data_IF_087061833774
#
_entry.id   IF_087061833774
#
_cell.length_a   1.000
_cell.length_b   1.000
_cell.length_c   1.000
_cell.angle_alpha   90.00
_cell.angle_beta   90.00
_cell.angle_gamma   90.00
#
_symmetry.space_group_name_H-M   'P 1'
#
loop_
_entity.id
_entity.type
_entity.pdbx_description
1 polymer ?
#
# COMPACT_ATOMS: atom_id res chain seq x y z
N UNK A 1 9.70 11.39 -1.02
CA UNK A 1 8.98 10.46 -1.25
C UNK A 1 9.46 9.04 -0.48
N UNK A 2 8.62 8.31 0.22
CA UNK A 2 8.40 7.02 0.74
C UNK A 2 6.82 6.82 0.72
N UNK A 3 7.05 5.04 0.94
CA UNK A 3 6.23 4.49 0.79
C UNK A 3 5.48 3.28 1.79
N UNK A 4 4.92 2.85 2.00
CA UNK A 4 4.38 2.07 3.15
C UNK A 4 3.26 1.46 2.54
N UNK A 5 3.09 -0.19 2.84
CA UNK A 5 2.08 -1.26 2.55
C UNK A 5 1.44 -1.56 3.46
N UNK A 6 0.22 -1.82 4.00
CA UNK A 6 -0.50 -2.36 4.82
C UNK A 6 -1.11 -3.76 4.91
N UNK A 7 -1.71 -4.95 5.14
CA UNK A 7 -2.52 -6.03 4.75
C UNK A 7 -3.65 -5.75 6.12
N UNK A 8 -5.04 -5.03 6.19
CA UNK A 8 -5.58 -4.82 7.39
C UNK A 8 -6.73 -5.45 7.25
N UNK A 9 -6.85 -6.66 8.49
CA UNK A 9 -8.21 -7.21 8.61
C UNK A 9 -9.39 -6.60 9.57
N UNK A 10 -10.12 -6.66 9.15
CA UNK A 10 -11.53 -5.90 9.50
C UNK A 10 -11.87 -6.52 10.90
N UNK A 11 -12.12 -7.71 11.04
CA UNK A 11 -12.01 -8.48 12.17
C UNK A 11 -11.12 -7.83 13.18
N UNK A 12 -10.05 -8.02 13.03
CA UNK A 12 -8.92 -7.29 13.91
C UNK A 12 -8.99 -5.96 14.20
N UNK A 13 -9.70 -5.12 14.02
CA UNK A 13 -9.44 -3.93 13.67
C UNK A 13 -8.46 -3.40 12.85
N UNK A 14 -8.25 -3.55 12.15
CA UNK A 14 -7.12 -3.27 11.19
C UNK A 14 -5.48 -4.04 11.39
N UNK A 15 -5.49 -5.02 12.14
CA UNK A 15 -4.06 -5.63 12.63
C UNK A 15 -3.98 -6.73 11.19
N UNK A 16 -2.87 -7.17 10.84
CA UNK A 16 -1.87 -6.90 11.03
C UNK A 16 -1.34 -5.34 10.62
N UNK A 17 -2.30 -5.01 9.68
CA UNK A 17 -2.19 -3.70 9.29
C UNK A 17 -0.24 -3.61 8.79
N UNK A 18 -0.13 -2.74 9.53
CA UNK A 18 1.96 -1.69 8.74
C UNK A 18 2.62 -3.22 9.41
N UNK A 19 2.12 -4.14 10.33
CA UNK A 19 3.32 -5.46 10.86
C UNK A 19 3.10 -6.34 9.77
N UNK A 20 2.55 -6.24 8.57
CA UNK A 20 2.00 -7.56 7.83
C UNK A 20 3.40 -8.16 7.73
N UNK A 21 4.65 -7.78 7.63
CA UNK A 21 5.81 -8.21 7.22
C UNK A 21 6.15 -8.94 8.49
N UNK A 22 5.92 -8.86 9.44
CA UNK A 22 6.48 -9.49 10.46
C UNK A 22 5.70 -10.73 10.68
N UNK A 23 4.12 -10.73 10.87
CA UNK A 23 2.88 -11.41 10.91
C UNK A 23 3.77 -12.49 9.85
N UNK A 24 3.84 -12.22 8.67
CA UNK A 24 3.88 -13.31 7.20
C UNK A 24 5.41 -14.11 7.68
N UNK A 25 6.10 -13.18 7.72
CA UNK A 25 7.66 -13.88 8.42
C UNK A 25 7.50 -14.76 9.63
N UNK A 26 6.45 -14.97 10.57
CA UNK A 26 6.04 -15.85 11.71
C UNK A 26 5.27 -17.00 11.46
N UNK A 27 4.10 -16.17 10.87
CA UNK A 27 2.86 -17.06 10.59
C UNK A 27 3.08 -18.41 9.28
N UNK A 28 3.70 -17.17 8.55
CA UNK A 28 3.47 -17.96 6.94
C UNK A 28 1.99 -17.26 6.42
N UNK A 29 1.79 -17.66 4.92
CA UNK A 29 0.12 -17.86 4.15
C UNK A 29 -0.86 -18.45 5.44
N UNK A 30 -0.32 -20.11 5.62
CA UNK A 30 -1.35 -20.56 6.43
C UNK A 30 -1.87 -19.71 8.13
N UNK A 31 -0.87 -19.32 8.35
CA UNK A 31 -1.36 -18.49 9.84
C UNK A 31 -1.78 -17.16 9.75
N UNK A 32 -1.37 -16.72 8.39
CA UNK A 32 -2.33 -15.78 8.61
C UNK A 32 -3.89 -16.17 8.61
N UNK A 33 -4.27 -16.92 7.26
CA UNK A 33 -5.27 -17.31 7.25
C UNK A 33 -5.95 -17.72 8.74
N UNK A 34 -5.27 -18.86 9.80
CA UNK A 34 -5.76 -18.93 10.65
C UNK A 34 -5.68 -18.15 11.64
N UNK A 35 -5.81 -16.81 11.75
CA UNK A 35 -5.52 -15.51 12.55
C UNK A 35 -6.91 -15.30 12.97
N UNK A 36 -7.79 -15.78 11.40
CA UNK A 36 -8.78 -15.00 11.32
C UNK A 36 -10.02 -16.25 11.53
N UNK A 37 -9.94 -17.82 12.17
CA UNK A 37 -10.58 -18.91 12.25
C UNK A 37 -11.68 -18.69 13.12
N UNK A 38 -11.55 -18.29 14.39
CA UNK A 38 -12.39 -17.96 14.98
C UNK A 38 -13.29 -16.76 14.49
N UNK A 39 -13.65 -15.85 13.79
CA UNK A 39 -14.23 -15.00 13.24
C UNK A 39 -14.90 -14.95 12.04
N UNK A 40 -15.91 -15.06 11.74
CA UNK A 40 -16.92 -14.94 10.51
C UNK A 40 -16.96 -14.10 9.44
N UNK A 41 -15.91 -12.23 9.76
CA UNK A 41 -15.95 -11.68 8.96
C UNK A 41 -14.25 -12.25 8.87
N UNK A 42 -14.24 -12.62 7.35
CA UNK A 42 -13.20 -12.51 6.72
C UNK A 42 -12.22 -11.32 5.69
N UNK A 43 -13.68 -10.25 5.52
CA UNK A 43 -13.24 -8.89 5.06
C UNK A 43 -11.68 -8.30 5.84
N UNK A 44 -10.76 -7.62 4.29
CA UNK A 44 -10.28 -6.85 4.61
C UNK A 44 -9.62 -5.75 3.79
N UNK A 45 -8.62 -5.45 3.86
CA UNK A 45 -7.96 -4.15 2.55
C UNK A 45 -6.77 -4.38 2.73
N UNK A 46 -5.96 -4.47 1.50
CA UNK A 46 -4.66 -4.16 1.28
C UNK A 46 -4.68 -2.23 0.91
N UNK A 47 -3.58 -1.42 1.63
CA UNK A 47 -3.58 0.09 1.61
C UNK A 47 -2.19 -0.38 1.02
N UNK A 48 -1.91 0.82 0.63
CA UNK A 48 -0.67 1.68 -0.05
C UNK A 48 -0.85 3.34 0.31
N UNK A 49 0.29 3.62 1.06
CA UNK A 49 0.25 5.13 1.31
C UNK A 49 1.71 5.63 0.40
N UNK A 50 1.77 6.71 0.06
CA UNK A 50 3.03 7.25 -0.35
C UNK A 50 2.40 8.94 -0.01
N UNK A 51 4.04 9.29 0.67
CA UNK A 51 4.01 10.43 1.62
C UNK A 51 5.11 10.99 0.68
N UNK A 52 5.08 12.22 0.13
CA UNK A 52 5.65 13.05 -0.49
C UNK A 52 6.07 14.69 -0.03
N UNK A 53 7.07 15.00 0.21
CA UNK A 53 7.37 16.24 1.12
C UNK A 53 8.76 16.79 -0.06
N UNK A 54 8.03 18.15 -0.45
CA UNK A 54 9.67 18.80 -0.91
C UNK A 54 10.69 19.30 -0.60
N UNK A 55 10.58 19.39 0.49
CA UNK A 55 11.85 19.46 1.25
C UNK A 55 11.87 19.21 2.68
N UNK A 56 12.56 19.67 3.39
CA UNK A 56 12.79 19.84 4.99
C UNK A 56 11.39 20.84 5.80
N UNK A 57 11.21 21.46 5.21
CA UNK A 57 10.73 22.66 6.01
C UNK A 57 9.02 22.92 5.00
N UNK A 58 8.73 21.62 4.57
CA UNK A 58 7.69 21.04 3.30
C UNK A 58 6.43 19.93 4.40
N UNK A 59 5.44 20.41 4.53
CA UNK A 59 4.67 19.72 5.56
C UNK A 59 4.40 17.90 4.30
N UNK A 60 4.64 17.21 5.05
CA UNK A 60 4.24 16.29 3.77
C UNK A 60 2.78 15.68 3.31
N UNK A 61 2.32 15.44 2.57
CA UNK A 61 1.15 15.55 2.03
C UNK A 61 1.44 13.40 1.55
N UNK A 62 0.31 12.90 1.87
CA UNK A 62 -0.07 11.69 2.11
C UNK A 62 -1.31 11.12 1.12
N UNK A 63 -0.89 9.90 0.10
CA UNK A 63 -1.74 9.60 -0.23
C UNK A 63 -2.47 8.37 -0.09
N UNK A 64 -3.01 7.68 0.07
CA UNK A 64 -3.87 6.94 0.55
C UNK A 64 -4.70 6.12 -0.68
N UNK A 65 -4.43 4.81 -0.80
CA UNK A 65 -5.01 3.83 -2.13
C UNK A 65 -4.99 2.31 -1.40
N UNK A 66 -6.56 2.33 -1.71
CA UNK A 66 -6.96 0.80 -0.94
C UNK A 66 -7.58 -0.05 -1.92
N UNK A 67 -7.34 -1.09 -1.92
CA UNK A 67 -8.62 -2.51 -2.46
C UNK A 67 -9.25 -3.16 -1.36
N UNK A 68 -10.53 -3.41 -1.54
CA UNK A 68 -11.16 -3.73 -0.24
C UNK A 68 -10.45 -5.44 -0.90
N UNK A 69 -11.16 -6.45 -0.13
CA UNK A 69 -11.09 -7.95 -0.51
C UNK A 69 -11.11 -9.01 0.73
N UNK A 70 -11.24 -9.53 0.66
CA UNK A 70 -11.01 -10.56 1.77
C UNK A 70 -9.80 -11.63 2.26
N UNK A 71 -9.68 -12.23 3.05
CA UNK A 71 -8.87 -13.54 3.31
C UNK A 71 -9.35 -14.78 3.26
N UNK A 72 -8.46 -15.07 2.43
CA UNK A 72 -8.50 -16.79 1.96
C UNK A 72 -7.49 -17.78 2.20
N UNK A 73 -7.75 -19.31 2.03
CA UNK A 73 -6.44 -19.91 1.95
C UNK A 73 -6.02 -19.75 0.80
N UNK A 74 -4.27 -20.16 0.87
CA UNK A 74 -3.16 -19.39 0.06
C UNK A 74 -3.41 -20.37 -1.35
N UNK A 75 -3.70 -19.43 -2.49
CA UNK A 75 -3.63 -19.71 -3.65
C UNK A 75 -2.56 -18.79 -5.09
N UNK A 76 -2.28 -19.68 -5.68
CA UNK A 76 -1.20 -19.00 -6.93
C UNK A 76 0.26 -19.08 -6.74
N UNK A 77 0.91 -18.57 -6.98
CA UNK A 77 1.99 -19.00 -7.00
C UNK A 77 2.77 -17.86 -6.15
N UNK A 78 3.88 -18.27 -4.86
CA UNK A 78 3.83 -17.26 -4.37
C UNK A 78 5.24 -16.13 -4.60
N UNK A 79 4.95 -15.51 -5.67
CA UNK A 79 6.00 -14.22 -6.29
C UNK A 79 6.66 -13.38 -5.08
N UNK A 80 5.13 -13.22 -4.29
CA UNK A 80 5.77 -11.84 -3.19
C UNK A 80 4.47 -11.91 -2.10
N UNK A 81 5.09 -11.88 -1.14
CA UNK A 81 4.69 -11.54 0.03
C UNK A 81 3.19 -11.81 0.66
N UNK A 82 2.18 -11.23 0.83
CA UNK A 82 0.58 -11.73 1.40
C UNK A 82 -0.14 -12.44 0.04
N UNK A 83 0.37 -11.96 -1.45
CA UNK A 83 -0.59 -11.82 -2.31
C UNK A 83 -1.50 -13.35 -2.20
N UNK A 84 -1.06 -14.22 -1.87
CA UNK A 84 -1.88 -15.30 -1.98
C UNK A 84 -2.67 -15.75 -1.00
N UNK A 85 -2.86 -14.83 -0.08
CA UNK A 85 -3.56 -15.31 0.71
C UNK A 85 -5.30 -13.98 0.53
N UNK A 86 -4.99 -12.96 -0.27
CA UNK A 86 -5.79 -11.62 0.02
C UNK A 86 -6.36 -11.78 -1.62
N UNK A 87 -8.05 -12.14 -1.95
CA UNK A 87 -8.91 -12.07 -2.76
C UNK A 87 -9.31 -10.68 -2.57
N UNK A 88 -9.12 -9.51 -3.89
CA UNK A 88 -10.06 -8.16 -3.95
C UNK A 88 -10.94 -8.84 -4.62
N UNK A 89 -11.79 -8.14 -4.05
CA UNK A 89 -13.65 -8.10 -4.52
C UNK A 89 -13.76 -7.88 -5.86
N UNK A 90 -12.39 -6.70 -6.49
CA UNK A 90 -12.61 -6.89 -7.76
C UNK A 90 -11.59 -7.67 -8.95
N UNK A 91 -10.87 -8.57 -8.40
CA UNK A 91 -10.56 -10.04 -8.88
C UNK A 91 -11.23 -11.00 -9.33
N UNK A 92 -12.21 -11.05 -9.43
CA UNK A 92 -13.05 -12.43 -9.97
C UNK A 92 -12.73 -13.51 -9.24
N UNK A 93 -12.87 -13.64 -7.82
CA UNK A 93 -12.41 -14.76 -7.07
C UNK A 93 -11.07 -15.12 -7.33
N UNK A 94 -10.32 -14.46 -7.96
CA UNK A 94 -8.87 -14.96 -7.73
C UNK A 94 -8.09 -14.36 -6.62
N UNK A 95 -7.17 -14.78 -6.27
CA UNK A 95 -6.40 -14.18 -5.26
C UNK A 95 -4.97 -13.65 -5.86
N UNK A 96 -4.61 -12.22 -5.57
CA UNK A 96 -3.83 -11.53 -6.01
C UNK A 96 -2.27 -12.21 -6.57
N UNK A 97 -2.16 -13.54 -6.30
CA UNK A 97 -0.92 -14.32 -6.84
C UNK A 97 -1.58 -15.01 -7.94
N UNK A 98 -2.84 -15.22 -7.95
CA UNK A 98 -3.36 -15.71 -9.25
C UNK A 98 -3.64 -14.67 -10.70
N UNK A 99 -3.54 -13.80 -9.97
CA UNK A 99 -3.60 -12.84 -10.86
C UNK A 99 -2.55 -12.19 -12.10
N UNK A 100 -3.04 -12.09 -13.42
CA UNK A 100 -1.43 -11.55 -14.11
C UNK A 100 -1.45 -9.90 -13.81
N UNK A 101 0.13 -9.74 -14.09
CA UNK A 101 0.68 -8.48 -13.61
C UNK A 101 -0.06 -7.37 -13.81
N UNK A 102 -0.58 -7.14 -15.01
CA UNK A 102 -1.56 -6.22 -15.42
C UNK A 102 -2.86 -5.85 -14.82
N UNK A 103 -3.87 -7.02 -14.54
CA UNK A 103 -5.00 -7.37 -14.38
C UNK A 103 -4.66 -6.35 -12.63
N UNK A 104 -3.78 -7.38 -11.99
CA UNK A 104 -3.21 -6.52 -10.44
C UNK A 104 -2.66 -5.28 -10.50
N UNK A 105 -2.19 -4.85 -11.26
CA UNK A 105 -1.63 -3.68 -10.88
C UNK A 105 -2.69 -2.54 -11.42
N UNK A 106 -4.15 -2.83 -12.68
CA UNK A 106 -5.48 -1.86 -12.68
C UNK A 106 -6.28 -1.84 -11.45
N UNK A 107 -6.19 -2.96 -10.18
CA UNK A 107 -6.64 -2.99 -9.23
C UNK A 107 -6.43 -2.67 -7.96
N UNK A 108 -5.16 -2.40 -7.86
CA UNK A 108 -4.34 -2.20 -6.88
C UNK A 108 -4.08 -1.22 -6.09
N UNK A 109 -3.56 -1.56 -4.50
CA UNK A 109 -4.35 -0.50 -3.67
C UNK A 109 -2.11 1.06 -3.79
N UNK A 110 -1.40 -0.18 -4.68
CA UNK A 110 -0.45 0.90 -4.66
C UNK A 110 -0.72 1.31 -6.11
N UNK A 111 -1.42 0.69 -6.85
CA UNK A 111 -1.87 2.25 -8.61
C UNK A 111 -2.74 3.02 -8.18
N UNK A 112 -3.60 2.98 -7.15
CA UNK A 112 -4.66 4.12 -6.63
C UNK A 112 -4.34 4.88 -5.84
N UNK A 113 -3.08 4.80 -4.68
CA UNK A 113 -1.90 5.97 -3.96
C UNK A 113 -1.25 6.33 -5.05
N UNK A 114 -0.76 5.80 -6.02
CA UNK A 114 0.26 6.70 -7.11
C UNK A 114 -0.40 7.25 -7.92
N UNK A 115 -1.66 6.86 -8.60
CA UNK A 115 -2.75 7.98 -9.07
C UNK A 115 -2.89 9.04 -8.35
N UNK A 116 -3.26 9.39 -7.23
CA UNK A 116 -3.90 10.66 -6.46
C UNK A 116 -2.57 11.12 -6.15
N UNK A 117 -1.00 10.39 -5.94
CA UNK A 117 0.21 10.96 -6.06
C UNK A 117 0.20 11.80 -7.44
N UNK A 118 0.28 11.06 -8.54
CA UNK A 118 0.08 11.90 -9.93
C UNK A 118 -0.70 12.78 -9.96
N UNK A 119 -1.95 12.89 -9.97
CA UNK A 119 -2.69 14.05 -9.79
C UNK A 119 -2.57 15.17 -9.33
N UNK A 120 -2.35 14.76 -7.87
CA UNK A 120 -1.82 15.82 -6.92
C UNK A 120 -0.51 16.93 -7.90
N UNK A 121 0.97 15.95 -8.39
CA UNK A 121 2.00 16.76 -8.93
C UNK A 121 1.45 17.46 -9.90
N UNK A 122 0.75 17.02 -11.01
CA UNK A 122 -0.10 17.91 -12.53
C UNK A 122 -0.59 18.63 -11.73
N UNK A 123 -1.39 19.05 -10.98
CA UNK A 123 -1.95 20.05 -10.25
C UNK A 123 -1.54 21.18 -9.87
N UNK A 124 -0.49 20.18 -9.27
CA UNK A 124 0.34 21.44 -8.47
C UNK A 124 1.86 21.67 -8.81
N UNK A 125 2.05 21.19 -10.05
CA UNK A 125 3.80 21.10 -10.73
C UNK A 125 4.43 22.54 -10.22
N UNK A 126 3.73 23.86 -10.24
CA UNK A 126 4.77 25.27 -10.75
C UNK A 126 5.12 25.58 -9.08
N UNK A 127 4.06 25.24 -7.99
CA UNK A 127 3.97 25.05 -6.12
C UNK A 127 5.03 24.13 -5.97
N UNK A 128 5.15 23.38 -5.96
CA UNK A 128 6.04 22.06 -5.40
C UNK A 128 7.30 22.29 -6.36
N UNK A 129 7.23 22.62 -7.66
CA UNK A 129 8.96 22.92 -8.48
C UNK A 129 9.08 24.29 -7.80
N UNK A 130 8.48 25.50 -7.41
CA UNK A 130 9.26 26.25 -6.78
C UNK A 130 9.81 25.87 -5.21
N UNK A 131 9.28 25.14 -4.10
CA UNK A 131 9.34 24.78 -3.12
C UNK A 131 10.98 24.01 -3.19
N UNK A 132 10.92 22.92 -4.43
CA UNK A 132 11.53 21.97 -4.43
C UNK A 132 13.22 23.18 -4.27
N UNK A 133 12.85 23.84 -5.66
CA UNK A 133 14.09 25.16 -5.92
C UNK A 133 14.73 25.96 -4.58
N UNK A 134 13.44 26.11 -3.90
CA UNK A 134 14.16 27.03 -2.91
C UNK A 134 14.66 26.47 -2.05
N UNK A 135 14.30 25.53 -1.43
CA UNK A 135 15.46 24.43 -0.51
C UNK A 135 16.57 24.49 -1.04
N UNK A 136 16.32 23.75 -2.38
CA UNK A 136 18.08 23.44 -3.39
C UNK A 136 18.55 24.65 -3.00
N UNK A 137 18.13 25.92 -3.06
CA UNK A 137 19.26 27.00 -2.56
C UNK A 137 19.31 27.40 -1.00
N UNK A 138 18.35 27.01 -0.16
CA UNK A 138 18.63 27.06 1.16
C UNK A 138 20.03 26.69 1.01
N UNK A 139 19.73 25.22 1.28
CA UNK A 139 20.96 23.84 1.51
C UNK A 139 22.30 24.13 0.68
N UNK A 140 22.41 25.01 -0.21
CA UNK A 140 23.29 25.16 -1.09
C UNK A 140 24.37 26.33 -0.91
N UNK A 141 23.45 26.87 0.61
CA UNK A 141 24.22 28.54 1.21
C UNK A 141 24.66 28.09 2.46
N UNK A 142 24.34 26.66 3.07
CA UNK A 142 24.83 26.00 4.55
C UNK A 142 25.64 25.02 4.04
N UNK A 143 26.14 24.73 3.29
CA UNK A 143 27.37 23.69 2.90
C UNK A 143 28.53 24.48 3.38
N UNK A 144 29.32 24.07 4.47
CA UNK A 144 30.33 24.23 4.65
C UNK A 144 31.63 24.33 3.31
#
# INVERSE_FOLDING_TARGET
MVEDTCLCFNALGGLPGPYIKWFLDKLGHDGLNKLLAAYDDKSAYAQCVFAFSAGPDAEPVVFDGRTAGKIVPARGENAFGWDPVFEPDEGNGLTYAQMAKDDKNAISHRRRSLDHLTAYLREHAADVGAQIEHEAAKRAKTLP
#
